data_IF_115108052018
#
_entry.id   IF_115108052018
#
_cell.length_a   1.000
_cell.length_b   1.000
_cell.length_c   1.000
_cell.angle_alpha   90.00
_cell.angle_beta   90.00
_cell.angle_gamma   90.00
#
_symmetry.space_group_name_H-M   'P 1'
#
loop_
_entity.id
_entity.type
_entity.pdbx_description
1 polymer ?
#
# COMPACT_ATOMS: atom_id res chain seq x y z
N UNK A 1 40.46 -2.94 14.13
CA UNK A 1 39.12 -2.35 13.90
C UNK A 1 37.93 -3.46 13.21
N UNK A 2 36.17 -2.96 13.13
CA UNK A 2 35.32 -4.08 13.38
C UNK A 2 35.12 -4.05 11.99
N UNK A 3 35.20 -5.38 11.87
CA UNK A 3 34.76 -6.13 10.64
C UNK A 3 33.17 -5.84 10.38
N UNK A 4 33.03 -5.69 10.01
CA UNK A 4 31.11 -5.37 9.30
C UNK A 4 30.65 -6.64 9.14
N UNK A 5 29.56 -6.65 9.60
CA UNK A 5 28.75 -8.00 10.01
C UNK A 5 27.56 -8.02 9.09
N UNK A 6 27.02 -9.15 8.24
CA UNK A 6 25.80 -9.19 7.67
C UNK A 6 24.49 -8.96 8.58
N UNK A 7 25.19 -9.20 9.77
CA UNK A 7 23.81 -8.75 10.68
C UNK A 7 23.56 -7.25 11.07
N UNK A 8 24.56 -6.69 10.85
CA UNK A 8 24.70 -4.95 10.95
C UNK A 8 24.46 -4.22 9.90
N UNK A 9 24.47 -5.10 8.61
CA UNK A 9 23.67 -4.41 7.34
C UNK A 9 22.37 -4.78 7.52
N UNK A 10 21.73 -6.07 7.64
CA UNK A 10 20.48 -6.68 7.90
C UNK A 10 19.90 -5.65 9.08
N UNK A 11 20.23 -5.29 10.00
CA UNK A 11 19.74 -4.37 10.88
C UNK A 11 19.50 -2.55 9.97
N UNK A 12 20.13 -1.97 9.21
CA UNK A 12 20.53 -1.07 9.01
C UNK A 12 19.24 -1.19 8.02
N UNK A 13 19.36 -1.86 7.00
CA UNK A 13 18.37 -2.09 5.97
C UNK A 13 16.94 -2.35 6.51
N UNK A 14 16.92 -2.79 7.77
CA UNK A 14 15.19 -3.08 8.25
C UNK A 14 15.12 -2.02 9.11
N UNK A 15 15.66 -0.78 9.55
CA UNK A 15 15.29 0.09 10.01
C UNK A 15 15.42 1.29 9.44
N UNK A 16 15.95 1.54 7.96
CA UNK A 16 15.78 2.70 7.26
C UNK A 16 14.35 2.87 6.84
N UNK A 17 13.89 3.97 6.63
CA UNK A 17 12.78 4.66 6.69
C UNK A 17 12.87 5.63 5.67
N UNK A 18 12.31 5.86 4.29
CA UNK A 18 12.42 6.47 3.36
C UNK A 18 12.28 8.01 4.12
N UNK A 19 13.04 9.19 3.07
CA UNK A 19 12.58 10.47 3.54
C UNK A 19 11.14 11.02 3.15
N UNK A 20 10.38 11.86 4.11
CA UNK A 20 9.40 12.36 4.06
C UNK A 20 9.24 13.14 2.66
N UNK A 21 7.87 12.54 2.00
CA UNK A 21 7.97 13.91 0.96
C UNK A 21 7.72 15.13 0.75
N UNK A 22 8.11 15.82 0.28
CA UNK A 22 8.29 17.68 0.41
C UNK A 22 8.75 18.41 -0.66
N UNK A 23 7.81 19.05 -1.27
CA UNK A 23 7.57 19.87 -2.14
C UNK A 23 8.83 21.39 -2.10
N UNK A 24 9.46 21.39 -1.25
CA UNK A 24 10.12 22.63 -1.01
C UNK A 24 11.80 21.87 -0.97
N UNK A 25 12.03 20.68 -0.49
CA UNK A 25 13.21 19.74 -0.60
C UNK A 25 13.31 19.02 -1.44
N UNK A 26 12.42 18.19 -2.29
CA UNK A 26 12.40 17.19 -3.32
C UNK A 26 10.89 17.59 -4.13
N UNK A 27 10.95 18.70 -4.98
CA UNK A 27 10.28 18.55 -5.58
C UNK A 27 9.56 16.89 -6.56
N UNK A 28 8.47 16.91 -7.55
CA UNK A 28 7.90 16.30 -8.48
C UNK A 28 8.42 16.52 -9.43
N UNK A 29 9.21 15.61 -10.70
CA UNK A 29 9.78 16.09 -11.39
C UNK A 29 8.89 15.84 -12.73
N UNK A 30 7.99 16.87 -13.21
CA UNK A 30 6.54 16.21 -14.52
C UNK A 30 7.67 16.05 -16.01
N UNK A 31 8.56 16.34 -16.58
CA UNK A 31 8.64 16.61 -17.84
C UNK A 31 9.57 15.20 -18.36
N UNK A 32 10.02 14.02 -16.72
CA UNK A 32 11.06 12.93 -17.27
C UNK A 32 10.71 12.17 -16.34
N UNK A 33 9.90 11.20 -16.72
CA UNK A 33 10.09 9.80 -15.81
C UNK A 33 10.82 9.51 -14.71
N UNK A 34 12.16 8.86 -15.98
CA UNK A 34 13.31 8.99 -15.63
C UNK A 34 14.30 9.21 -14.60
N UNK A 35 14.06 10.77 -14.91
CA UNK A 35 14.40 11.25 -13.58
C UNK A 35 13.58 11.87 -12.19
N UNK A 36 12.25 11.33 -12.62
CA UNK A 36 11.52 11.71 -11.14
C UNK A 36 11.33 10.58 -10.53
N UNK A 37 11.78 8.90 -11.00
CA UNK A 37 12.07 7.68 -10.43
C UNK A 37 13.01 8.00 -10.02
N UNK A 38 14.17 8.47 -10.36
CA UNK A 38 15.59 8.41 -9.74
C UNK A 38 15.72 9.71 -8.72
N UNK A 39 15.11 10.33 -8.40
CA UNK A 39 14.22 11.60 -7.08
C UNK A 39 14.19 10.58 -6.29
N UNK A 40 12.79 10.14 -6.68
CA UNK A 40 12.10 9.51 -5.39
C UNK A 40 12.96 7.92 -5.11
N UNK A 41 14.11 7.22 -5.89
CA UNK A 41 14.65 6.47 -5.41
C UNK A 41 15.55 6.73 -4.14
N UNK A 42 16.08 7.87 -4.53
CA UNK A 42 17.15 8.72 -3.65
C UNK A 42 16.76 8.81 -2.46
N UNK A 43 15.72 9.13 -2.21
CA UNK A 43 14.93 9.42 -1.05
C UNK A 43 13.78 8.08 -0.36
N UNK A 44 14.49 7.57 -1.06
CA UNK A 44 14.03 5.98 -0.36
C UNK A 44 12.46 5.58 -0.68
N UNK A 45 11.86 6.49 -1.28
CA UNK A 45 10.37 6.36 -1.37
C UNK A 45 10.40 5.42 -3.01
N UNK A 46 10.81 3.79 -2.80
CA UNK A 46 10.86 3.20 -4.14
C UNK A 46 9.35 2.66 -4.06
N UNK A 47 8.66 2.27 -3.63
CA UNK A 47 7.24 1.80 -3.78
C UNK A 47 6.75 2.39 -4.41
N UNK A 48 6.44 3.72 -4.06
CA UNK A 48 5.76 4.95 -4.77
C UNK A 48 6.86 4.92 -6.41
N UNK A 49 8.14 5.39 -6.55
CA UNK A 49 8.98 4.92 -7.85
C UNK A 49 8.31 3.84 -8.82
N UNK A 50 8.04 2.25 -8.55
CA UNK A 50 7.47 1.70 -8.84
C UNK A 50 6.11 1.55 -9.42
N UNK A 51 5.44 2.23 -8.46
CA UNK A 51 4.11 2.28 -8.88
C UNK A 51 3.71 3.40 -9.80
N UNK A 52 4.46 4.53 -9.90
CA UNK A 52 4.48 5.16 -11.13
C UNK A 52 4.06 5.05 -12.02
N UNK A 53 4.95 3.58 -12.71
CA UNK A 53 5.17 2.85 -13.95
C UNK A 53 3.40 2.63 -14.35
N UNK A 54 2.51 2.22 -13.22
CA UNK A 54 1.63 1.42 -13.59
C UNK A 54 0.33 2.40 -14.19
N UNK A 55 0.89 3.63 -15.02
CA UNK A 55 -0.56 4.40 -15.52
C UNK A 55 0.19 4.06 -17.14
N UNK A 56 -1.49 3.16 -17.84
CA UNK A 56 -1.73 3.56 -18.85
C UNK A 56 -0.93 4.27 -20.05
N UNK A 57 -0.96 5.98 -19.66
CA UNK A 57 -0.57 6.70 -20.16
C UNK A 57 1.08 6.77 -20.46
N UNK A 58 1.82 5.77 -19.76
CA UNK A 58 3.21 5.72 -19.74
C UNK A 58 3.51 4.31 -21.06
N UNK A 59 2.35 3.70 -21.70
CA UNK A 59 2.59 2.87 -22.83
C UNK A 59 3.55 3.42 -24.02
N UNK A 60 4.08 2.88 -24.67
CA UNK A 60 4.94 3.70 -25.67
C UNK A 60 6.05 3.95 -25.40
N UNK A 61 6.46 4.60 -23.98
CA UNK A 61 7.93 4.97 -23.34
C UNK A 61 8.43 3.97 -22.44
N UNK A 62 7.25 2.95 -21.84
CA UNK A 62 7.56 2.07 -20.60
C UNK A 62 9.30 1.77 -20.57
N UNK A 63 9.67 0.88 -21.73
CA UNK A 63 10.47 0.27 -21.82
C UNK A 63 12.01 1.03 -21.86
N UNK A 64 11.74 2.06 -22.32
CA UNK A 64 12.65 2.93 -22.68
C UNK A 64 12.83 3.96 -21.27
N UNK A 65 11.76 4.09 -20.71
CA UNK A 65 12.19 4.97 -19.43
C UNK A 65 12.73 3.96 -18.25
N UNK A 66 12.34 2.52 -18.14
CA UNK A 66 12.83 1.61 -17.37
C UNK A 66 14.17 1.63 -17.91
N UNK A 67 15.06 1.34 -19.31
CA UNK A 67 16.24 1.28 -19.67
C UNK A 67 16.84 2.40 -19.22
N UNK A 68 16.94 3.64 -19.05
CA UNK A 68 17.41 4.96 -18.91
C UNK A 68 17.37 5.00 -17.19
N UNK A 69 16.49 4.68 -16.51
CA UNK A 69 16.54 4.42 -15.24
C UNK A 69 17.41 3.74 -14.49
N UNK A 70 17.54 2.37 -14.97
CA UNK A 70 18.89 1.46 -15.05
C UNK A 70 20.06 2.21 -15.22
N UNK A 71 20.44 2.81 -16.16
CA UNK A 71 21.71 3.58 -17.15
C UNK A 71 21.91 4.63 -16.12
N UNK A 72 21.02 5.02 -15.29
CA UNK A 72 21.31 6.36 -14.13
C UNK A 72 21.42 5.84 -12.57
N UNK A 73 20.65 4.72 -12.25
CA UNK A 73 21.12 3.92 -11.47
C UNK A 73 22.58 2.94 -11.29
N UNK A 74 23.04 2.37 -12.43
CA UNK A 74 24.57 1.73 -12.29
C UNK A 74 25.63 2.38 -11.93
N UNK A 75 25.85 3.63 -12.51
CA UNK A 75 27.17 3.90 -12.21
C UNK A 75 27.41 4.78 -10.82
N UNK A 76 26.25 4.79 -9.94
CA UNK A 76 25.81 5.40 -8.85
C UNK A 76 26.10 3.83 -7.95
N UNK A 77 25.16 3.24 -8.30
CA UNK A 77 24.79 2.07 -7.73
C UNK A 77 26.53 1.10 -7.11
N UNK A 78 27.25 1.37 -8.33
CA UNK A 78 29.01 1.06 -8.78
C UNK A 78 29.60 2.10 -7.55
N UNK A 79 29.97 3.23 -7.54
CA UNK A 79 29.98 3.94 -6.76
C UNK A 79 30.03 4.05 -5.62
N UNK A 80 28.99 4.02 -5.31
CA UNK A 80 27.78 3.84 -3.90
C UNK A 80 28.48 2.66 -3.05
N UNK A 81 30.12 2.06 -2.98
CA UNK A 81 30.31 0.61 -2.66
C UNK A 81 30.51 1.13 -1.03
N UNK A 82 29.97 0.63 0.16
CA UNK A 82 29.95 0.72 1.69
C UNK A 82 31.42 0.43 1.63
N UNK A 83 32.25 1.53 2.18
CA UNK A 83 33.63 0.91 2.85
C UNK A 83 33.98 1.15 4.01
N UNK A 84 34.35 0.42 4.88
CA UNK A 84 34.23 0.09 6.56
C UNK A 84 35.12 1.27 6.60
N UNK A 85 35.78 1.65 6.00
CA UNK A 85 36.99 2.83 6.48
C UNK A 85 36.45 4.27 6.37
N UNK A 86 35.07 4.45 5.64
CA UNK A 86 34.39 5.77 5.54
C UNK A 86 33.80 6.13 6.46
N UNK A 87 33.89 7.50 6.71
CA UNK A 87 33.05 7.87 7.70
C UNK A 87 32.02 7.61 7.79
N UNK A 88 31.17 7.31 9.25
CA UNK A 88 29.58 6.33 9.52
C UNK A 88 28.51 6.69 8.81
N UNK A 89 28.45 8.13 8.01
CA UNK A 89 27.81 8.81 7.54
C UNK A 89 27.70 8.82 6.05
N UNK A 90 28.86 8.41 5.16
CA UNK A 90 29.27 7.73 3.87
C UNK A 90 28.82 6.31 4.35
N UNK A 91 29.47 5.86 4.71
CA UNK A 91 28.85 4.45 4.92
C UNK A 91 27.16 4.30 4.93
N UNK A 92 26.59 4.77 5.34
CA UNK A 92 25.38 5.02 5.83
C UNK A 92 24.58 5.45 4.61
N UNK A 93 25.03 6.13 4.13
CA UNK A 93 24.23 7.15 2.76
C UNK A 93 25.01 6.33 1.34
N UNK A 94 25.78 5.50 1.44
CA UNK A 94 26.35 4.46 -0.09
C UNK A 94 25.61 3.21 0.28
N UNK A 95 25.06 2.41 1.64
CA UNK A 95 24.42 1.27 1.82
C UNK A 95 22.82 1.61 1.69
N UNK A 96 22.62 2.93 2.16
CA UNK A 96 20.97 2.85 1.46
C UNK A 96 20.79 3.56 0.31
N UNK A 97 21.80 3.84 -0.39
CA UNK A 97 21.52 3.72 -1.77
C UNK A 97 21.02 2.50 -2.34
N UNK A 98 22.30 1.51 -2.28
CA UNK A 98 22.74 0.77 -2.81
C UNK A 98 20.85 -0.08 -2.83
N UNK A 99 20.42 -0.15 -1.10
CA UNK A 99 19.55 -0.49 -0.67
C UNK A 99 18.34 -0.32 -1.79
N UNK A 100 18.35 0.64 -1.66
CA UNK A 100 16.93 1.43 -2.45
C UNK A 100 16.89 1.12 -4.20
N UNK A 101 18.68 0.79 -4.59
CA UNK A 101 18.25 0.75 -5.99
C UNK A 101 17.74 -1.01 -5.98
N UNK A 102 18.00 -1.76 -5.26
CA UNK A 102 17.98 -3.24 -5.22
C UNK A 102 16.13 -2.67 -5.08
N UNK A 103 15.85 -2.37 -3.84
CA UNK A 103 14.01 -2.50 -3.77
C UNK A 103 13.12 -1.59 -4.60
N UNK A 104 13.64 -0.63 -5.47
CA UNK A 104 12.84 0.05 -6.14
C UNK A 104 12.88 -1.23 -7.16
N UNK A 105 14.14 -2.05 -8.35
CA UNK A 105 14.20 -3.01 -8.89
C UNK A 105 13.06 -4.16 -8.90
N UNK A 106 13.34 -4.37 -7.64
CA UNK A 106 12.34 -5.76 -6.91
C UNK A 106 11.32 -5.15 -7.33
N UNK A 107 10.54 -3.94 -6.60
CA UNK A 107 9.00 -3.78 -6.66
C UNK A 107 8.49 -3.87 -7.72
N UNK A 108 9.27 -3.07 -8.97
CA UNK A 108 9.18 -2.92 -10.47
C UNK A 108 8.81 -3.99 -10.74
N UNK A 109 9.69 -5.44 -11.17
CA UNK A 109 9.17 -6.48 -11.15
C UNK A 109 8.33 -7.11 -10.54
N UNK A 110 7.97 -6.89 -9.44
CA UNK A 110 7.03 -7.51 -9.17
C UNK A 110 5.75 -6.52 -9.11
N UNK A 111 5.74 -5.71 -9.66
CA UNK A 111 4.27 -4.60 -9.92
C UNK A 111 4.08 -5.19 -11.52
N UNK A 112 5.11 -5.59 -12.38
CA UNK A 112 5.03 -6.75 -13.68
C UNK A 112 4.50 -7.69 -13.47
N UNK A 113 5.04 -8.38 -12.60
CA UNK A 113 4.04 -9.91 -12.85
C UNK A 113 3.15 -10.00 -11.93
N UNK A 114 2.72 -9.04 -11.63
CA UNK A 114 1.40 -8.46 -10.65
C UNK A 114 -0.03 -8.04 -11.59
N UNK A 115 -1.42 -8.31 -11.47
CA UNK A 115 -2.17 -7.83 -11.93
C UNK A 115 -2.72 -6.82 -12.06
N UNK A 116 -2.16 -5.94 -11.68
CA UNK A 116 -1.73 -4.36 -11.12
C UNK A 116 -1.60 -3.92 -12.71
N UNK A 117 -0.62 -4.61 -13.31
CA UNK A 117 0.33 -4.33 -14.45
C UNK A 117 -0.98 -4.59 -15.73
N UNK A 118 -1.97 -4.85 -15.76
CA UNK A 118 -2.91 -5.10 -16.92
C UNK A 118 -3.42 -4.04 -17.79
N UNK A 119 -3.11 -3.24 -17.16
CA UNK A 119 -3.15 -1.45 -18.08
C UNK A 119 -1.64 -1.24 -18.90
N UNK A 120 -0.76 -1.86 -18.99
CA UNK A 120 0.29 -1.81 -19.24
C UNK A 120 0.52 -2.76 -20.99
N UNK A 121 1.31 -1.87 -21.22
CA UNK A 121 1.62 -2.73 -22.70
C UNK A 121 2.13 -4.14 -22.23
N UNK A 122 1.88 -5.47 -23.31
CA UNK A 122 2.34 -6.50 -22.19
C UNK A 122 3.28 -6.56 -23.10
N UNK A 123 4.23 -5.92 -24.65
CA UNK A 123 4.85 -6.15 -24.73
C UNK A 123 6.66 -5.51 -24.31
N UNK A 124 6.13 -4.10 -23.79
CA UNK A 124 6.75 -3.37 -23.31
C UNK A 124 7.74 -3.87 -22.06
N UNK A 125 6.79 -4.41 -21.19
CA UNK A 125 6.50 -5.08 -19.67
C UNK A 125 7.76 -6.43 -20.01
N UNK A 126 7.31 -7.04 -21.34
CA UNK A 126 8.15 -8.45 -21.57
C UNK A 126 9.30 -7.84 -21.94
N UNK A 127 9.99 -6.84 -22.51
CA UNK A 127 10.92 -6.06 -22.63
C UNK A 127 11.67 -5.70 -21.22
N UNK A 128 11.26 -4.84 -20.27
CA UNK A 128 11.55 -4.14 -18.93
C UNK A 128 12.26 -5.38 -18.15
N UNK A 129 11.50 -6.88 -18.05
CA UNK A 129 11.56 -7.79 -16.87
C UNK A 129 13.65 -8.32 -17.25
N UNK A 130 13.64 -8.49 -18.32
CA UNK A 130 14.90 -9.02 -18.41
C UNK A 130 16.18 -7.69 -18.58
N UNK A 131 15.84 -6.99 -18.92
CA UNK A 131 16.71 -6.07 -18.22
C UNK A 131 17.13 -5.55 -16.49
N UNK A 132 15.68 -5.47 -15.80
CA UNK A 132 15.76 -5.75 -14.59
C UNK A 132 16.48 -6.73 -14.31
N UNK A 133 16.33 -7.58 -14.51
CA UNK A 133 16.75 -9.25 -14.20
C UNK A 133 18.25 -9.00 -14.00
N UNK A 134 18.89 -8.76 -15.78
CA UNK A 134 19.99 -8.79 -15.90
C UNK A 134 21.40 -7.78 -14.78
N UNK A 135 19.94 -6.62 -14.86
CA UNK A 135 20.97 -5.55 -13.61
C UNK A 135 21.08 -5.98 -12.17
N UNK A 136 19.92 -6.63 -11.56
CA UNK A 136 19.85 -7.03 -10.42
C UNK A 136 20.56 -8.09 -10.28
N UNK A 137 20.98 -9.27 -10.91
CA UNK A 137 22.08 -10.12 -11.65
C UNK A 137 23.70 -9.62 -11.26
N UNK A 138 23.46 -8.43 -12.05
CA UNK A 138 24.96 -7.73 -12.46
C UNK A 138 25.55 -7.23 -11.13
N UNK A 139 24.32 -6.23 -10.44
CA UNK A 139 25.01 -5.83 -9.18
C UNK A 139 25.52 -7.21 -8.00
N UNK A 140 24.59 -8.29 -7.77
CA UNK A 140 24.64 -9.19 -6.58
C UNK A 140 26.42 -9.62 -7.20
N UNK A 141 26.65 -9.67 -8.06
CA UNK A 141 27.81 -10.79 -8.43
C UNK A 141 29.00 -9.13 -8.13
N UNK A 142 28.64 -8.21 -8.64
CA UNK A 142 29.37 -6.67 -7.67
C UNK A 142 29.50 -6.95 -6.17
N UNK A 143 28.61 -7.31 -6.01
CA UNK A 143 28.72 -7.47 -4.12
C UNK A 143 29.41 -8.17 -3.68
N UNK A 144 29.63 -9.75 -4.57
CA UNK A 144 29.81 -10.90 -4.08
C UNK A 144 31.30 -10.65 -4.56
N UNK A 145 32.18 -9.99 -5.39
CA UNK A 145 33.51 -9.71 -5.58
C UNK A 145 33.93 -8.97 -4.87
N UNK A 146 33.18 -7.83 -3.52
CA UNK A 146 33.17 -6.98 -2.95
C UNK A 146 33.62 -7.25 -1.65
N UNK A 147 32.90 -8.73 -1.68
CA UNK A 147 32.89 -9.15 -0.28
C UNK A 147 32.40 -10.17 0.06
N UNK A 148 32.23 -10.40 1.54
CA UNK A 148 31.58 -11.66 2.24
C UNK A 148 29.54 -11.14 2.70
N UNK A 149 29.41 -9.48 2.36
CA UNK A 149 28.36 -9.03 3.12
C UNK A 149 27.48 -9.04 1.96
N UNK A 150 26.64 -8.82 2.15
CA UNK A 150 25.38 -8.56 0.79
C UNK A 150 24.31 -8.07 1.34
N UNK A 151 24.41 -6.72 0.39
CA UNK A 151 22.66 -5.68 0.66
C UNK A 151 21.35 -6.29 -0.08
N UNK A 152 21.83 -7.28 -0.90
CA UNK A 152 20.50 -7.92 -1.58
C UNK A 152 20.26 -8.78 -0.70
N UNK A 153 21.05 -9.80 0.15
CA UNK A 153 20.12 -10.48 0.67
C UNK A 153 19.79 -9.79 1.73
N UNK A 154 19.73 -8.78 2.71
CA UNK A 154 19.08 -8.23 3.42
C UNK A 154 18.24 -7.20 2.66
N UNK A 155 17.90 -7.03 1.33
CA UNK A 155 16.65 -6.81 0.83
C UNK A 155 15.80 -7.81 0.80
N UNK A 156 16.20 -8.30 0.56
CA UNK A 156 14.83 -10.06 0.16
C UNK A 156 14.78 -10.62 1.74
N UNK A 157 15.61 -10.49 2.61
CA UNK A 157 15.40 -10.89 4.06
C UNK A 157 14.09 -9.71 4.78
N UNK A 158 14.56 -8.49 4.22
CA UNK A 158 13.67 -7.88 4.88
C UNK A 158 12.00 -7.66 4.69
N UNK A 159 12.27 -7.96 2.84
CA UNK A 159 10.80 -8.14 2.26
C UNK A 159 10.29 -9.91 2.63
N UNK A 160 10.62 -10.62 2.84
CA UNK A 160 10.25 -11.97 3.36
C UNK A 160 9.69 -12.15 4.48
N UNK A 161 10.28 -11.23 5.35
CA UNK A 161 9.95 -10.99 6.70
C UNK A 161 8.74 -10.71 7.29
N UNK A 162 8.56 -9.16 6.16
CA UNK A 162 7.00 -8.34 6.32
C UNK A 162 6.10 -9.29 5.85
N UNK A 163 6.05 -9.81 4.67
CA UNK A 163 5.10 -10.96 4.55
C UNK A 163 5.00 -12.22 6.00
N UNK A 164 6.21 -12.47 6.62
CA UNK A 164 6.03 -13.74 7.02
C UNK A 164 4.72 -13.19 8.50
N UNK A 165 5.05 -11.66 9.00
CA UNK A 165 4.23 -10.81 9.92
C UNK A 165 2.94 -11.43 10.07
N UNK A 166 2.21 -11.42 8.83
CA UNK A 166 0.93 -11.30 8.70
C UNK A 166 0.36 -12.32 9.22
N UNK A 167 -0.74 -11.97 9.80
CA UNK A 167 -1.68 -13.27 10.71
C UNK A 167 -0.61 -13.56 11.60
N UNK A 168 0.30 -13.31 12.30
CA UNK A 168 1.32 -14.36 12.86
C UNK A 168 1.79 -15.44 11.97
N UNK A 169 1.83 -15.34 10.97
CA UNK A 169 2.51 -16.52 9.92
C UNK A 169 1.46 -17.50 9.46
N UNK A 170 -0.07 -17.40 9.61
CA UNK A 170 -0.95 -18.07 9.40
C UNK A 170 -1.71 -17.90 8.12
N UNK A 171 -1.41 -16.70 7.68
CA UNK A 171 -1.82 -15.95 6.10
C UNK A 171 -1.31 -16.71 5.08
N UNK A 172 -1.82 -16.70 3.83
CA UNK A 172 -1.40 -17.27 2.40
C UNK A 172 -0.22 -16.33 2.36
N UNK A 173 -0.27 -15.13 2.91
CA UNK A 173 0.68 -14.27 2.43
C UNK A 173 2.27 -14.98 2.99
N UNK A 174 2.16 -14.85 4.61
CA UNK A 174 3.28 -15.66 5.17
C UNK A 174 3.53 -17.42 4.92
N UNK A 175 2.36 -17.95 4.55
CA UNK A 175 2.72 -18.70 3.45
C UNK A 175 4.01 -18.91 2.13
N UNK A 176 3.24 -18.11 1.28
CA UNK A 176 4.38 -17.53 0.02
C UNK A 176 5.18 -17.08 0.17
N UNK A 177 5.59 -16.36 1.66
CA UNK A 177 7.18 -16.06 1.94
C UNK A 177 7.63 -17.56 2.59
N UNK A 178 7.52 -18.34 3.16
CA UNK A 178 8.11 -19.20 3.12
C UNK A 178 8.35 -20.36 1.98
N UNK A 179 7.66 -20.45 1.20
CA UNK A 179 7.87 -21.31 0.06
C UNK A 179 8.73 -20.45 -1.09
N UNK A 180 8.92 -19.03 -0.66
CA UNK A 180 10.12 -18.21 -1.78
C UNK A 180 10.93 -18.35 -1.44
N UNK A 181 11.47 -18.38 -0.16
CA UNK A 181 12.55 -18.68 0.75
C UNK A 181 13.07 -19.82 0.55
N UNK A 182 12.13 -20.90 0.63
CA UNK A 182 12.85 -22.35 0.50
C UNK A 182 13.92 -22.55 -1.13
N UNK A 183 13.24 -21.62 -1.96
CA UNK A 183 13.33 -21.68 -3.33
C UNK A 183 14.93 -20.93 -3.40
N UNK A 184 15.11 -20.15 -2.43
CA UNK A 184 16.49 -19.46 -2.52
C UNK A 184 17.54 -20.29 -2.40
N UNK A 185 19.05 -20.33 -2.83
CA UNK A 185 20.04 -21.10 -2.66
C UNK A 185 20.83 -20.25 -2.66
N UNK A 186 21.79 -20.69 -1.37
CA UNK A 186 22.79 -19.39 -0.76
C UNK A 186 23.99 -20.02 -2.20
N UNK A 187 25.03 -18.62 -2.12
CA UNK A 187 26.09 -18.60 -3.03
C UNK A 187 25.87 -18.68 -4.90
N UNK A 188 24.18 -18.61 -5.11
CA UNK A 188 23.87 -18.22 -6.07
C UNK A 188 23.24 -16.52 -6.03
N UNK A 189 23.47 -15.63 -7.22
CA UNK A 189 22.00 -14.55 -7.35
C UNK A 189 20.72 -14.88 -6.76
N UNK A 190 20.60 -14.18 -5.36
CA UNK A 190 19.07 -14.24 -4.93
C UNK A 190 17.83 -13.51 -5.81
N UNK A 191 18.33 -12.25 -6.19
CA UNK A 191 17.10 -11.88 -7.27
C UNK A 191 16.16 -12.52 -8.42
N UNK A 192 17.43 -13.36 -9.15
CA UNK A 192 16.36 -14.25 -10.13
C UNK A 192 16.03 -15.53 -9.42
N UNK A 193 16.56 -15.91 -8.12
CA UNK A 193 15.60 -16.98 -7.65
C UNK A 193 14.54 -16.37 -6.99
N UNK A 194 14.21 -15.56 -6.64
CA UNK A 194 13.44 -14.96 -5.86
C UNK A 194 12.13 -14.13 -7.19
N UNK A 195 12.19 -13.64 -7.82
CA UNK A 195 11.60 -12.99 -8.48
C UNK A 195 10.95 -14.08 -9.62
N UNK A 196 11.84 -15.17 -9.87
CA UNK A 196 11.36 -16.42 -10.57
C UNK A 196 10.10 -17.07 -9.87
N UNK A 197 10.37 -17.18 -8.23
CA UNK A 197 9.60 -18.03 -7.82
C UNK A 197 8.68 -17.29 -7.44
N UNK A 198 8.80 -16.11 -7.00
CA UNK A 198 7.21 -14.72 -6.96
C UNK A 198 6.46 -15.18 -8.28
N UNK A 199 6.75 -14.95 -9.09
CA UNK A 199 6.04 -14.60 -10.74
C UNK A 199 5.25 -16.25 -10.66
N UNK A 200 5.53 -17.14 -10.68
CA UNK A 200 5.44 -18.57 -10.51
C UNK A 200 4.33 -18.57 -9.17
N UNK A 201 4.53 -18.21 -7.96
CA UNK A 201 3.44 -18.28 -6.89
C UNK A 201 2.23 -16.96 -7.34
N UNK A 202 2.55 -15.88 -8.01
CA UNK A 202 1.84 -15.14 -8.30
C UNK A 202 0.69 -15.47 -9.47
N UNK A 203 1.61 -16.02 -9.86
CA UNK A 203 0.48 -16.46 -11.59
C UNK A 203 -0.60 -17.48 -11.26
N UNK A 204 0.44 -18.52 -10.48
CA UNK A 204 -0.84 -19.86 -10.20
C UNK A 204 -1.38 -19.98 -9.29
N UNK A 205 -1.16 -18.90 -8.49
CA UNK A 205 -2.65 -18.85 -7.28
C UNK A 205 -3.88 -18.00 -7.99
N UNK A 206 -4.63 -19.26 -7.36
CA UNK A 206 -6.21 -19.32 -7.79
C UNK A 206 -6.88 -17.92 -7.61
N UNK A 207 -6.78 -16.94 -6.70
CA UNK A 207 -7.03 -15.77 -6.50
C UNK A 207 -6.71 -14.66 -7.78
N UNK A 208 -5.58 -14.77 -8.55
CA UNK A 208 -4.96 -14.12 -9.93
C UNK A 208 -5.61 -15.05 -10.97
N UNK A 209 -6.33 -16.22 -10.80
CA UNK A 209 -6.59 -16.72 -12.10
C UNK A 209 -7.86 -16.38 -12.02
N UNK A 210 -8.72 -16.13 -11.23
CA UNK A 210 -10.38 -15.49 -10.58
C UNK A 210 -10.63 -14.45 -11.11
N UNK A 211 -9.27 -13.61 -10.78
CA UNK A 211 -9.76 -12.19 -11.42
C UNK A 211 -8.91 -12.17 -12.41
N UNK A 212 -8.48 -12.52 -13.05
CA UNK A 212 -7.46 -12.43 -14.83
C UNK A 212 -8.39 -13.19 -15.73
N UNK A 213 -9.32 -14.00 -15.08
CA UNK A 213 -10.27 -14.58 -15.85
C UNK A 213 -11.90 -14.02 -16.19
N UNK A 214 -11.69 -13.00 -15.47
CA UNK A 214 -13.39 -11.77 -14.85
C UNK A 214 -14.07 -12.85 -13.87
N UNK A 215 -14.03 -13.94 -13.09
CA UNK A 215 -15.09 -14.84 -12.07
C UNK A 215 -15.67 -13.99 -10.89
N UNK A 216 -14.37 -13.35 -10.50
CA UNK A 216 -14.85 -12.37 -9.40
C UNK A 216 -13.76 -11.34 -8.76
N UNK A 217 -14.11 -10.35 -8.00
CA UNK A 217 -13.37 -9.69 -7.45
C UNK A 217 -13.15 -9.65 -6.10
N UNK A 218 -11.88 -9.79 -5.19
CA UNK A 218 -11.68 -10.08 -4.41
C UNK A 218 -11.25 -8.67 -3.18
N UNK A 219 -11.53 -8.65 -1.58
CA UNK A 219 -10.91 -7.72 -1.00
C UNK A 219 -11.14 -8.31 0.11
N UNK A 220 -9.91 -7.99 0.55
CA UNK A 220 -8.93 -8.71 2.06
C UNK A 220 -9.54 -7.11 3.13
N UNK A 221 -10.12 -8.31 4.35
CA UNK A 221 -10.20 -7.99 5.80
C UNK A 221 -9.21 -7.42 6.64
N UNK A 222 -8.03 -8.18 6.43
CA UNK A 222 -6.99 -7.64 7.17
C UNK A 222 -5.59 -6.87 6.56
N UNK A 223 -5.33 -5.91 7.70
CA UNK A 223 -4.61 -4.38 7.10
C UNK A 223 -3.65 -4.57 6.70
N UNK A 224 -2.46 -5.75 6.83
CA UNK A 224 -1.46 -6.14 6.62
C UNK A 224 -1.32 -6.99 5.08
N UNK A 225 0.06 -6.76 4.48
CA UNK A 225 0.09 -7.99 3.55
C UNK A 225 -0.51 -7.49 1.84
N UNK A 226 -1.10 -6.19 2.04
CA UNK A 226 -1.97 -6.09 0.93
C UNK A 226 -0.73 -5.51 0.18
N UNK A 227 0.41 -5.29 -0.23
CA UNK A 227 1.14 -5.06 -1.29
C UNK A 227 1.36 -6.59 -2.10
N UNK A 228 1.26 -7.55 -1.18
CA UNK A 228 1.38 -8.93 -2.48
C UNK A 228 0.21 -9.16 -2.31
N UNK A 229 -1.37 -9.04 -1.53
CA UNK A 229 -2.75 -9.74 -2.47
C UNK A 229 -2.81 -8.35 -3.51
N UNK A 230 -2.49 -7.52 -3.76
CA UNK A 230 -2.42 -6.52 -4.85
C UNK A 230 -1.76 -7.22 -5.99
N UNK A 231 -1.13 -7.59 -6.34
CA UNK A 231 0.18 -8.56 -6.85
C UNK A 231 -0.70 -10.01 -7.52
N UNK A 232 -2.05 -10.48 -6.75
CA UNK A 232 -2.77 -11.35 -6.48
C UNK A 232 -4.15 -10.57 -7.85
N UNK A 233 -4.44 -9.40 -7.78
CA UNK A 233 -5.50 -8.73 -8.46
C UNK A 233 -6.30 -7.95 -7.28
N UNK A 234 -6.27 -8.47 -6.19
CA UNK A 234 -7.43 -7.59 -4.58
C UNK A 234 -6.88 -5.94 -5.38
N UNK A 235 -8.40 -5.88 -5.40
CA UNK A 235 -8.25 -4.59 -5.65
C UNK A 235 -9.47 -3.08 -4.20
N UNK A 236 -9.40 -3.92 -3.33
CA UNK A 236 -9.82 -3.71 -1.99
C UNK A 236 -9.97 -4.46 -0.64
N UNK A 237 -9.88 -3.39 0.31
CA UNK A 237 -9.33 -4.18 2.03
C UNK A 237 -10.68 -3.10 3.01
N UNK A 238 -10.92 -4.18 3.69
CA UNK A 238 -12.08 -3.63 4.52
C UNK A 238 -11.86 -4.06 5.89
N UNK A 239 -11.23 -3.17 6.63
CA UNK A 239 -10.76 -3.23 8.36
C UNK A 239 -11.94 -3.05 9.29
N UNK A 240 -11.67 -3.24 10.11
CA UNK A 240 -12.27 -2.68 11.48
C UNK A 240 -11.61 -2.53 12.52
N UNK A 241 -12.29 -2.13 13.29
CA UNK A 241 -10.66 -1.49 14.88
C UNK A 241 -10.16 -2.64 15.38
N UNK A 242 -11.00 -3.72 15.50
CA UNK A 242 -10.24 -4.69 16.22
C UNK A 242 -9.21 -5.06 14.95
N UNK A 243 -9.23 -5.64 13.84
CA UNK A 243 -8.52 -5.91 13.11
C UNK A 243 -7.27 -5.16 13.12
N UNK A 244 -7.73 -3.53 12.92
CA UNK A 244 -6.11 -2.63 13.10
C UNK A 244 -5.23 -2.61 14.59
N UNK A 245 -6.43 -2.94 15.53
CA UNK A 245 -5.56 -3.09 16.45
C UNK A 245 -4.54 -4.40 16.54
N UNK A 246 -5.02 -5.38 15.86
CA UNK A 246 -4.41 -6.43 15.72
C UNK A 246 -3.31 -6.50 14.77
N UNK A 247 -3.50 -5.36 13.44
CA UNK A 247 -2.37 -5.25 12.88
C UNK A 247 -0.90 -4.48 13.64
N UNK A 248 -1.59 -3.87 14.79
CA UNK A 248 -0.32 -2.91 16.02
C UNK A 248 0.46 -4.34 16.72
N UNK A 249 -0.05 -5.32 16.87
CA UNK A 249 0.62 -6.52 17.74
C UNK A 249 1.33 -7.40 16.31
N UNK A 250 0.95 -7.22 15.42
CA UNK A 250 1.61 -8.07 14.39
C UNK A 250 3.17 -7.14 13.90
N UNK A 251 2.82 -5.73 13.75
CA UNK A 251 3.80 -5.81 13.49
C UNK A 251 4.19 -4.48 14.25
N UNK A 252 5.38 -4.47 15.30
CA UNK A 252 5.41 -3.44 16.23
C UNK A 252 6.21 -2.29 15.66
N UNK A 253 6.37 -1.95 14.27
CA UNK A 253 6.63 -0.80 13.70
C UNK A 253 5.70 0.15 13.45
N UNK A 254 4.49 -0.39 13.73
CA UNK A 254 3.55 0.41 13.71
C UNK A 254 3.43 1.68 15.13
N UNK A 255 3.61 0.81 16.11
CA UNK A 255 4.07 1.44 17.40
C UNK A 255 4.83 2.69 17.18
N UNK A 256 6.40 2.43 16.45
CA UNK A 256 7.06 3.74 16.48
C UNK A 256 6.60 4.62 15.42
N UNK A 257 6.12 4.40 14.35
CA UNK A 257 5.16 5.59 13.49
C UNK A 257 4.07 6.08 14.09
N UNK A 258 3.46 5.22 14.79
CA UNK A 258 2.43 6.03 15.63
C UNK A 258 3.02 6.80 16.67
N UNK A 259 4.33 6.54 17.68
CA UNK A 259 4.80 7.75 18.58
C UNK A 259 5.08 9.04 17.87
N UNK A 260 5.94 8.65 16.89
CA UNK A 260 6.51 9.81 15.76
C UNK A 260 5.02 10.57 14.93
N UNK A 261 4.24 10.05 14.70
CA UNK A 261 3.07 10.81 14.11
C UNK A 261 1.74 11.74 14.78
N UNK A 262 2.20 10.94 16.31
CA UNK A 262 1.18 11.20 17.22
C UNK A 262 1.61 12.76 17.86
N UNK A 263 3.03 12.88 18.00
CA UNK A 263 3.64 14.15 18.30
C UNK A 263 3.61 15.41 17.67
N UNK A 264 3.18 15.16 16.27
CA UNK A 264 3.17 16.14 15.18
C UNK A 264 1.17 16.49 15.14
N UNK A 265 0.62 15.44 16.12
CA UNK A 265 -0.58 16.42 15.80
C UNK A 265 -1.21 17.06 16.29
N UNK A 266 -2.02 17.99 15.95
CA UNK A 266 -2.30 19.43 16.58
C UNK A 266 -2.89 19.28 17.96
N UNK A 267 -3.34 18.08 18.29
CA UNK A 267 -4.08 17.85 19.92
C UNK A 267 -2.99 16.98 20.38
N UNK A 268 -1.79 16.95 20.12
CA UNK A 268 -0.94 16.17 20.78
C UNK A 268 -0.73 16.76 22.44
N UNK A 269 -1.12 17.75 22.38
CA UNK A 269 -0.59 18.75 24.07
C UNK A 269 -2.00 18.39 24.96
N UNK A 270 -3.17 18.24 24.21
CA UNK A 270 -4.08 17.83 24.80
C UNK A 270 -4.44 16.25 25.54
N UNK A 271 -4.17 15.63 24.13
CA UNK A 271 -4.07 13.93 24.32
C UNK A 271 -3.11 13.99 25.43
N UNK A 272 -1.71 14.32 25.99
CA UNK A 272 -0.69 14.23 26.29
C UNK A 272 -1.41 14.65 27.98
N UNK A 273 -1.92 15.20 28.08
CA UNK A 273 -2.45 15.78 29.46
C UNK A 273 -3.65 14.56 30.20
N UNK A 274 -4.44 14.44 29.30
CA UNK A 274 -5.44 13.93 29.29
C UNK A 274 -5.86 12.50 28.58
N UNK A 275 -4.98 11.37 28.21
CA UNK A 275 -5.04 10.47 27.44
C UNK A 275 -6.73 10.03 27.58
N UNK A 276 -6.53 9.61 28.82
CA UNK A 276 -8.47 8.75 29.05
C UNK A 276 -9.29 9.33 28.63
N UNK A 277 -9.66 10.87 28.73
CA UNK A 277 -10.57 11.88 28.29
C UNK A 277 -10.87 11.95 26.61
N UNK A 278 -9.56 11.62 25.25
CA UNK A 278 -9.61 11.65 24.59
C UNK A 278 -8.99 10.22 23.80
N UNK A 279 -9.65 9.18 24.33
CA UNK A 279 -9.39 7.63 24.12
C UNK A 279 -9.63 7.50 22.78
N UNK A 280 -10.90 7.92 22.65
CA UNK A 280 -11.91 7.56 21.28
C UNK A 280 -11.12 8.44 20.47
N UNK A 281 -10.75 9.55 20.12
CA UNK A 281 -10.04 10.49 19.19
C UNK A 281 -8.16 9.67 18.73
N UNK A 282 -7.78 9.58 19.83
CA UNK A 282 -6.34 8.67 19.88
C UNK A 282 -6.97 7.13 19.00
N UNK A 283 -7.76 6.56 19.15
CA UNK A 283 -8.24 5.23 18.51
C UNK A 283 -8.49 5.36 17.53
N UNK A 284 -9.32 6.42 17.23
CA UNK A 284 -9.26 7.01 15.97
C UNK A 284 -8.50 7.25 14.77
N UNK A 285 -7.74 7.93 15.45
CA UNK A 285 -5.86 8.65 14.68
C UNK A 285 -5.12 7.19 14.64
N UNK A 286 -4.84 6.21 15.73
CA UNK A 286 -4.63 5.35 15.25
C UNK A 286 -4.92 4.39 14.46
N UNK A 287 -6.16 3.70 14.46
CA UNK A 287 -7.12 3.46 13.25
C UNK A 287 -6.90 3.68 12.17
N UNK A 288 -6.83 5.20 11.95
CA UNK A 288 -6.61 6.00 10.24
C UNK A 288 -4.98 5.34 9.72
N UNK A 289 -4.06 5.77 11.14
CA UNK A 289 -2.75 5.38 10.58
C UNK A 289 -2.26 3.66 10.12
N UNK A 290 -2.70 3.02 10.51
CA UNK A 290 -2.86 1.55 10.58
C UNK A 290 -3.43 1.17 9.08
N UNK A 291 -4.00 2.30 8.48
CA UNK A 291 -4.98 2.36 7.19
C UNK A 291 -3.86 2.32 5.90
N UNK A 292 -3.29 4.05 6.01
CA UNK A 292 -2.26 5.01 5.71
C UNK A 292 -1.12 4.27 4.25
N UNK A 293 -0.93 3.18 4.70
CA UNK A 293 -0.27 1.94 3.69
C UNK A 293 -1.05 1.90 2.80
N UNK A 294 -2.25 1.44 3.52
CA UNK A 294 -3.52 0.50 2.56
C UNK A 294 -3.98 1.22 1.09
N UNK A 295 -4.11 3.11 2.03
CA UNK A 295 -4.25 4.05 0.94
C UNK A 295 -3.48 4.54 -0.08
N UNK A 296 -2.38 4.21 -0.26
CA UNK A 296 -1.13 4.10 -0.80
C UNK A 296 -0.99 2.89 -2.07
N UNK A 297 -1.09 1.82 -1.06
CA UNK A 297 -1.01 0.90 -1.80
C UNK A 297 -2.09 0.07 -3.17
N UNK A 298 -3.56 0.81 -2.61
CA UNK A 298 -4.25 0.58 -3.50
C UNK A 298 -4.47 1.78 -4.53
N UNK A 299 -3.46 2.94 -4.44
CA UNK A 299 -3.69 4.34 -5.20
C UNK A 299 -3.80 4.09 -6.50
N UNK A 300 -2.80 3.28 -7.28
CA UNK A 300 -3.21 2.89 -8.71
C UNK A 300 -4.03 2.23 -9.28
N UNK A 301 -4.49 1.68 -8.24
CA UNK A 301 -6.00 0.58 -8.48
C UNK A 301 -6.67 2.30 -8.43
N UNK A 302 -6.81 2.59 -7.76
CA UNK A 302 -8.45 3.18 -8.13
C UNK A 302 -8.33 4.15 -8.88
N UNK A 303 -6.87 4.83 -9.42
CA UNK A 303 -6.75 5.96 -10.35
C UNK A 303 -7.05 5.21 -12.16
N UNK A 304 -6.86 4.00 -12.21
CA UNK A 304 -7.26 3.36 -12.96
C UNK A 304 -7.95 2.26 -13.08
N UNK A 305 -8.97 2.12 -12.13
CA UNK A 305 -10.75 1.73 -12.05
C UNK A 305 -12.03 2.47 -12.32
N UNK A 306 -10.89 4.11 -11.34
CA UNK A 306 -12.43 5.22 -11.31
C UNK A 306 -13.02 4.90 -12.54
N UNK A 307 -12.99 5.05 -14.07
CA UNK A 307 -14.25 4.96 -14.84
C UNK A 307 -14.99 3.13 -15.03
N UNK A 308 -14.07 2.84 -14.48
CA UNK A 308 -15.41 1.60 -14.04
C UNK A 308 -15.74 0.76 -13.40
N UNK A 309 -14.88 0.08 -12.17
CA UNK A 309 -15.65 -0.95 -11.02
C UNK A 309 -15.36 -0.12 -9.43
N UNK A 310 -14.43 1.16 -9.94
CA UNK A 310 -14.57 2.03 -8.75
C UNK A 310 -13.76 1.55 -7.73
N UNK A 311 -13.00 1.03 -8.00
CA UNK A 311 -12.46 -0.40 -7.02
C UNK A 311 -11.07 0.88 -6.60
N UNK A 312 -10.07 0.22 -5.74
CA UNK A 312 -9.01 0.61 -4.86
C UNK A 312 -9.49 1.32 -3.99
N UNK A 313 -10.51 0.70 -3.69
CA UNK A 313 -10.67 1.50 -2.34
C UNK A 313 -10.64 0.36 -0.86
N UNK A 314 -10.45 1.56 0.24
CA UNK A 314 -10.08 1.03 2.08
C UNK A 314 -11.56 1.44 2.52
N UNK A 315 -11.97 0.63 3.14
CA UNK A 315 -13.07 0.64 4.35
C UNK A 315 -12.56 1.27 5.73
N UNK A 316 -13.40 2.20 6.11
CA UNK A 316 -12.52 2.72 7.45
C UNK A 316 -13.87 2.67 7.83
N UNK A 317 -14.16 1.69 9.24
CA UNK A 317 -15.27 1.44 10.21
C UNK A 317 -15.01 2.69 11.40
N UNK A 318 -16.66 3.34 11.09
CA UNK A 318 -17.06 4.01 12.21
C UNK A 318 -16.74 3.40 13.57
N UNK A 319 -16.88 4.32 14.41
CA UNK A 319 -16.06 4.15 16.27
C UNK A 319 -18.17 3.20 16.01
N UNK A 320 -17.80 2.33 16.61
CA UNK A 320 -19.38 1.46 16.96
C UNK A 320 -19.74 2.02 18.26
N UNK A 321 -18.89 2.42 19.32
CA UNK A 321 -19.32 3.13 20.51
C UNK A 321 -20.29 4.24 20.93
N UNK A 322 -20.10 5.28 19.59
CA UNK A 322 -20.70 6.05 19.10
C UNK A 322 -21.89 6.09 17.98
N UNK A 323 -22.08 5.01 17.32
CA UNK A 323 -22.73 4.57 15.69
C UNK A 323 -24.39 5.03 15.74
N UNK A 324 -24.85 4.94 17.25
CA UNK A 324 -25.91 5.49 17.43
C UNK A 324 -26.45 7.31 17.44
N UNK A 325 -24.88 8.06 17.20
CA UNK A 325 -24.99 9.25 17.59
C UNK A 325 -24.62 10.00 16.23
N UNK A 326 -25.83 10.59 15.37
CA UNK A 326 -25.08 10.71 13.97
C UNK A 326 -24.69 12.08 13.92
N UNK A 327 -24.45 13.21 14.60
CA UNK A 327 -23.64 13.70 14.39
C UNK A 327 -22.30 13.97 14.72
N UNK A 328 -22.05 13.10 15.71
CA UNK A 328 -20.68 12.75 16.21
C UNK A 328 -19.82 11.97 15.20
N UNK A 329 -20.87 10.69 14.81
CA UNK A 329 -20.17 9.87 13.27
C UNK A 329 -20.27 10.90 12.22
N UNK A 330 -20.91 11.50 12.11
CA UNK A 330 -20.13 12.48 10.48
C UNK A 330 -18.91 13.54 10.82
N UNK A 331 -19.06 13.67 12.02
CA UNK A 331 -17.44 14.51 12.86
C UNK A 331 -16.53 13.56 11.93
N UNK A 332 -16.31 12.84 12.34
CA UNK A 332 -15.20 11.42 12.76
C UNK A 332 -15.11 11.72 10.96
N UNK A 333 -15.81 11.08 10.32
CA UNK A 333 -16.11 10.95 8.82
C UNK A 333 -15.03 12.27 8.41
N UNK A 334 -15.66 13.52 8.44
CA UNK A 334 -15.23 14.59 8.35
C UNK A 334 -13.57 14.56 8.12
N UNK A 335 -13.44 14.33 9.69
CA UNK A 335 -12.13 14.29 10.18
C UNK A 335 -11.23 12.95 9.50
N UNK A 336 -11.65 12.03 9.65
CA UNK A 336 -11.23 11.05 8.64
C UNK A 336 -10.45 11.16 7.17
N UNK A 337 -11.65 11.97 6.38
CA UNK A 337 -11.28 12.55 4.95
C UNK A 337 -10.09 13.57 4.67
N UNK A 338 -10.30 14.48 5.61
CA UNK A 338 -9.80 15.58 6.20
C UNK A 338 -8.22 15.43 6.22
N UNK A 339 -7.76 14.27 6.92
CA UNK A 339 -6.76 13.89 7.30
C UNK A 339 -6.12 13.09 6.00
N UNK A 340 -6.69 12.35 5.21
CA UNK A 340 -6.46 11.40 4.11
C UNK A 340 -6.01 11.97 2.99
N UNK A 341 -6.91 13.31 2.59
CA UNK A 341 -7.17 14.02 1.30
C UNK A 341 -5.42 15.55 1.78
N UNK A 342 -5.19 15.70 2.93
CA UNK A 342 -4.29 16.30 2.75
C UNK A 342 -2.56 15.42 2.79
N UNK A 343 -3.03 14.12 3.37
CA UNK A 343 -1.67 13.59 2.87
C UNK A 343 -1.70 12.71 1.09
N UNK A 344 -2.71 12.68 1.03
CA UNK A 344 -3.34 11.74 -0.60
C UNK A 344 -3.04 13.01 -1.80
N UNK A 345 -3.38 14.39 -1.11
CA UNK A 345 -2.83 15.20 -1.94
C UNK A 345 -1.49 15.41 -2.48
N UNK A 346 -0.31 15.76 -1.27
CA UNK A 346 1.11 15.53 -1.45
C UNK A 346 1.31 14.18 -2.52
N UNK A 347 0.55 12.98 -1.34
CA UNK A 347 1.19 11.52 -2.43
C UNK A 347 1.11 11.75 -3.74
N UNK A 348 0.09 12.15 -4.79
CA UNK A 348 -0.46 12.36 -5.86
C UNK A 348 0.05 12.94 -6.58
N UNK A 349 0.81 14.36 -6.31
CA UNK A 349 1.68 14.80 -6.93
C UNK A 349 3.09 14.16 -7.38
N UNK A 350 3.50 13.41 -6.84
CA UNK A 350 4.60 12.69 -6.78
C UNK A 350 4.06 11.09 -7.79
N UNK A 351 3.47 10.54 -7.20
CA UNK A 351 2.54 9.46 -8.36
C UNK A 351 1.86 9.69 -9.67
N UNK A 352 1.44 10.83 -10.03
CA UNK A 352 0.83 11.65 -11.19
C UNK A 352 1.89 12.56 -11.99
N UNK A 353 2.90 12.35 -11.64
CA UNK A 353 3.89 13.39 -11.79
C UNK A 353 4.16 13.35 -13.01
N UNK A 354 3.96 14.37 -13.86
CA UNK A 354 4.27 13.81 -15.80
C UNK A 354 3.17 13.14 -16.40
N UNK A 355 1.83 12.56 -15.61
CA UNK A 355 0.64 12.20 -16.16
C UNK A 355 -0.50 12.96 -16.27
N UNK A 356 -1.41 13.09 -17.04
CA UNK A 356 -2.65 14.03 -17.75
C UNK A 356 -3.90 14.23 -16.45
N UNK A 357 -3.28 12.91 -15.47
CA UNK A 357 -4.66 12.72 -15.10
C UNK A 357 -5.68 13.84 -14.25
N UNK A 358 -6.64 14.63 -14.91
CA UNK A 358 -7.33 15.53 -14.33
C UNK A 358 -8.42 15.32 -13.45
N UNK A 359 -8.20 15.60 -12.50
CA UNK A 359 -9.47 15.58 -10.96
C UNK A 359 -8.89 14.49 -10.18
N UNK A 360 -9.85 14.35 -8.84
CA UNK A 360 -9.61 13.35 -7.94
C UNK A 360 -7.80 13.28 -7.20
N UNK A 361 -7.17 14.44 -7.63
CA UNK A 361 -6.01 14.17 -7.28
C UNK A 361 -6.27 15.10 -5.63
N UNK A 362 -5.85 14.11 -4.24
CA UNK A 362 -5.99 14.57 -2.52
C UNK A 362 -7.17 13.79 -2.75
N UNK A 363 -8.18 13.32 -3.68
CA UNK A 363 -9.63 12.78 -3.07
C UNK A 363 -9.01 11.15 -2.48
N UNK A 364 -9.60 10.96 -0.76
CA UNK A 364 -9.55 9.81 -0.58
C UNK A 364 -9.97 8.54 -1.38
N UNK A 365 -9.59 7.63 -1.87
CA UNK A 365 -9.72 6.38 -1.67
C UNK A 365 -10.53 5.44 -0.98
N UNK A 366 -11.03 6.27 -0.21
CA UNK A 366 -11.63 5.98 1.26
C UNK A 366 -13.07 5.95 1.35
N UNK A 367 -13.29 4.55 1.90
CA UNK A 367 -15.03 4.31 1.84
C UNK A 367 -15.60 3.93 3.91
N UNK A 368 -16.65 4.71 3.81
CA UNK A 368 -16.92 4.87 5.73
C UNK A 368 -17.67 3.06 5.53
N UNK A 369 -17.30 2.76 6.53
CA UNK A 369 -17.88 0.97 6.96
C UNK A 369 -18.84 1.67 8.31
N UNK A 370 -20.44 1.30 7.57
CA UNK A 370 -21.31 1.99 8.72
C UNK A 370 -22.41 0.58 8.87
N UNK A 371 -22.47 0.27 10.24
CA UNK A 371 -22.71 -1.16 10.86
C UNK A 371 -24.73 -1.08 10.75
N UNK A 372 -25.54 -1.59 9.87
CA UNK A 372 -26.51 -1.79 9.42
C UNK A 372 -27.43 -2.32 11.30
N UNK A 373 -26.98 -1.06 11.88
CA UNK A 373 -27.50 -1.90 13.38
C UNK A 373 -28.73 -0.24 13.84
N UNK A 374 -29.84 -0.09 13.04
CA UNK A 374 -30.72 0.98 13.33
C UNK A 374 -31.24 1.82 12.23
N UNK A 375 -32.10 2.85 13.02
CA UNK A 375 -32.67 4.33 11.70
C UNK A 375 -31.02 4.63 12.09
N UNK A 376 -30.21 5.28 12.83
CA UNK A 376 -29.24 6.34 12.58
C UNK A 376 -28.08 5.85 11.16
N UNK A 377 -27.92 4.41 11.18
CA UNK A 377 -27.28 3.97 10.27
C UNK A 377 -27.91 4.42 9.04
N UNK A 378 -29.39 4.68 8.57
CA UNK A 378 -29.57 5.10 7.38
C UNK A 378 -29.31 6.38 7.38
N UNK A 379 -29.75 7.51 8.37
CA UNK A 379 -29.22 8.81 8.18
C UNK A 379 -27.99 9.07 7.96
N UNK A 380 -27.06 8.40 8.54
CA UNK A 380 -26.08 8.24 8.49
C UNK A 380 -24.88 8.24 6.88
N UNK A 381 -25.44 6.78 6.53
CA UNK A 381 -25.20 6.17 5.25
C UNK A 381 -25.59 7.16 3.93
N UNK A 382 -27.22 8.08 4.08
CA UNK A 382 -27.57 8.96 3.08
C UNK A 382 -26.90 10.05 2.83
N UNK A 383 -26.54 10.85 4.15
CA UNK A 383 -25.54 12.18 4.69
C UNK A 383 -24.00 11.40 3.88
N UNK A 384 -23.40 10.65 4.40
CA UNK A 384 -21.77 10.20 3.88
C UNK A 384 -21.95 10.34 2.06
N UNK A 385 -23.06 9.60 1.92
CA UNK A 385 -23.07 9.56 0.25
C UNK A 385 -23.53 11.19 -0.71
N UNK A 386 -24.31 11.38 0.46
CA UNK A 386 -24.45 13.60 -0.26
C UNK A 386 -23.34 13.99 -0.49
N UNK A 387 -21.95 13.80 0.09
CA UNK A 387 -20.80 14.01 0.30
C UNK A 387 -20.51 13.33 -0.58
N UNK A 388 -20.68 12.29 -1.45
CA UNK A 388 -19.68 11.87 -2.26
C UNK A 388 -18.37 10.63 -1.77
N UNK A 389 -18.73 10.52 -0.84
CA UNK A 389 -17.66 9.84 0.21
C UNK A 389 -17.49 7.97 -0.07
N UNK A 390 -18.72 7.59 -0.56
CA UNK A 390 -18.76 5.74 -0.49
C UNK A 390 -19.08 5.48 0.44
N UNK A 391 -19.92 4.56 0.73
CA UNK A 391 -20.21 3.50 2.02
C UNK A 391 -20.08 2.28 1.84
N UNK A 392 -19.47 1.27 3.02
CA UNK A 392 -19.25 -0.31 2.72
C UNK A 392 -20.33 -0.52 4.12
N UNK A 393 -21.93 -0.89 3.59
CA UNK A 393 -22.58 -1.42 4.92
C UNK A 393 -22.06 -2.92 5.40
N UNK A 394 -22.01 -2.99 6.57
CA UNK A 394 -21.75 -4.02 7.43
C UNK A 394 -22.70 -4.70 8.53
N UNK A 395 -22.57 -5.67 8.88
CA UNK A 395 -23.52 -6.32 9.90
C UNK A 395 -25.02 -6.22 9.72
N UNK A 396 -24.97 -6.39 8.07
CA UNK A 396 -26.17 -7.14 7.50
C UNK A 396 -26.52 -8.66 7.47
N UNK A 397 -27.74 -8.95 7.63
CA UNK A 397 -28.24 -10.33 8.40
C UNK A 397 -29.29 -10.75 7.31
N UNK A 398 -29.74 -9.66 7.03
CA UNK A 398 -31.05 -9.84 5.83
C UNK A 398 -31.60 -8.69 5.24
N UNK A 399 -31.72 -9.89 4.01
CA UNK A 399 -32.26 -8.93 2.75
C UNK A 399 -32.99 -7.44 3.25
N UNK A 400 -34.06 -7.61 4.00
CA UNK A 400 -34.86 -6.25 4.33
C UNK A 400 -33.94 -5.32 4.93
N UNK A 401 -32.73 -5.09 5.50
CA UNK A 401 -31.94 -4.58 6.12
C UNK A 401 -30.87 -4.02 4.73
N UNK A 402 -30.90 -4.77 3.71
CA UNK A 402 -29.82 -4.58 2.49
C UNK A 402 -30.54 -3.67 1.68
N UNK A 403 -31.60 -3.85 1.54
CA UNK A 403 -32.88 -3.44 0.58
C UNK A 403 -33.20 -2.22 1.36
N UNK A 404 -33.44 -1.75 2.62
CA UNK A 404 -33.33 -0.61 3.03
C UNK A 404 -32.19 0.28 3.00
N UNK A 405 -31.10 0.19 3.68
CA UNK A 405 -29.75 1.08 3.13
C UNK A 405 -29.06 0.84 1.83
N UNK A 406 -29.50 0.07 0.31
CA UNK A 406 -29.26 0.85 -0.26
C UNK A 406 -29.99 1.89 -1.21
N UNK A 407 -31.84 2.29 -0.50
CA UNK A 407 -32.17 3.12 -0.83
C UNK A 407 -31.42 4.27 -0.23
N UNK A 408 -31.16 4.42 0.94
CA UNK A 408 -30.34 5.57 1.55
C UNK A 408 -28.70 6.21 0.66
N UNK A 409 -28.58 4.64 0.40
CA UNK A 409 -27.15 5.35 -0.35
C UNK A 409 -27.33 5.62 -1.76
N UNK A 410 -28.54 5.25 -2.62
CA UNK A 410 -29.10 5.92 -3.57
C UNK A 410 -29.62 7.22 -3.48
N UNK A 411 -29.94 7.44 -2.59
CA UNK A 411 -30.34 9.07 -2.46
C UNK A 411 -29.53 9.91 -1.89
N UNK A 412 -28.85 9.30 -1.30
CA UNK A 412 -27.43 10.17 -0.57
C UNK A 412 -26.19 10.41 -1.73
N UNK A 413 -26.03 9.36 -3.17
CA UNK A 413 -25.50 9.56 -4.18
C UNK A 413 -26.26 10.60 -5.05
N UNK A 414 -27.60 10.49 -5.77
CA UNK A 414 -27.96 11.14 -6.27
C UNK A 414 -28.37 12.80 -5.98
N UNK A 415 -28.14 13.10 -4.79
CA UNK A 415 -27.45 14.47 -4.16
C UNK A 415 -26.24 14.65 -4.40
N UNK A 416 -25.39 13.89 -4.44
CA UNK A 416 -23.89 14.28 -4.77
C UNK A 416 -23.86 14.84 -6.30
N UNK A 417 -24.31 13.96 -7.07
CA UNK A 417 -24.51 13.64 -8.56
C UNK A 417 -25.23 15.28 -8.73
N UNK A 418 -26.99 15.58 -8.07
CA UNK A 418 -27.37 16.81 -8.69
C UNK A 418 -26.34 17.95 -8.42
N UNK A 419 -25.22 17.99 -7.24
CA UNK A 419 -23.92 18.92 -6.58
C UNK A 419 -22.67 18.62 -7.82
N UNK A 420 -22.67 17.81 -8.46
CA UNK A 420 -21.69 17.68 -9.92
C UNK A 420 -20.49 17.11 -9.54
N UNK A 421 -20.78 16.26 -8.22
CA UNK A 421 -20.06 15.40 -7.12
C UNK A 421 -19.97 13.99 -7.59
N UNK A 422 -18.44 13.45 -8.55
CA UNK A 422 -18.97 11.77 -8.53
C UNK A 422 -18.51 11.08 -7.57
N UNK A 423 -19.26 10.28 -7.11
CA UNK A 423 -19.72 9.32 -6.00
C UNK A 423 -18.83 8.35 -6.41
N UNK A 424 -18.33 8.36 -4.95
CA UNK A 424 -16.75 7.05 -4.62
C UNK A 424 -17.97 5.66 -4.96
N UNK A 425 -17.40 4.37 -5.06
CA UNK A 425 -17.95 3.29 -5.19
C UNK A 425 -18.53 2.92 -3.66
N UNK A 426 -19.49 2.28 -3.64
CA UNK A 426 -20.60 1.49 -2.68
C UNK A 426 -20.56 0.11 -2.76
N UNK A 427 -20.05 -0.44 -1.98
CA UNK A 427 -20.39 -1.80 -1.06
C UNK A 427 -21.27 -2.57 -0.23
N UNK A 428 -21.47 -3.81 -0.34
CA UNK A 428 -22.25 -4.15 0.94
C UNK A 428 -21.58 -5.89 1.64
N UNK A 429 -21.51 -5.66 2.68
CA UNK A 429 -20.97 -6.69 3.12
C UNK A 429 -21.93 -7.40 4.22
N UNK A 430 -22.03 -8.54 3.40
CA UNK A 430 -23.42 -9.71 4.10
C UNK A 430 -22.37 -10.77 5.00
N UNK A 431 -23.16 -10.74 6.04
CA UNK A 431 -22.83 -11.87 7.09
C UNK A 431 -22.59 -12.93 7.29
N UNK A 432 -22.66 -13.61 6.07
CA UNK A 432 -23.09 -15.16 5.10
C UNK A 432 -22.68 -16.33 6.34
N UNK A 433 -21.42 -16.30 6.54
CA UNK A 433 -20.47 -17.29 7.49
C UNK A 433 -21.29 -17.01 8.60
N UNK A 434 -21.89 -15.78 9.32
CA UNK A 434 -22.02 -15.85 10.79
C UNK A 434 -23.69 -16.19 10.80
N UNK A 435 -24.58 -15.91 9.67
CA UNK A 435 -25.65 -16.33 9.38
C UNK A 435 -25.42 -18.14 9.60
N UNK A 436 -24.73 -19.02 8.75
CA UNK A 436 -24.54 -20.04 9.02
C UNK A 436 -24.39 -20.57 9.88
N UNK A 437 -23.06 -19.90 10.95
CA UNK A 437 -22.44 -20.52 12.22
C UNK A 437 -23.63 -20.48 13.47
N UNK A 438 -25.08 -19.36 13.52
CA UNK A 438 -26.05 -19.19 14.20
C UNK A 438 -26.86 -20.13 13.93
N UNK A 439 -27.25 -20.42 12.59
CA UNK A 439 -27.94 -22.15 12.09
C UNK A 439 -27.50 -23.30 12.50
N UNK A 440 -26.25 -23.47 12.75
CA UNK A 440 -25.63 -24.58 13.02
C UNK A 440 -25.68 -24.59 14.51
N UNK A 441 -26.12 -23.66 15.31
CA UNK A 441 -25.85 -23.79 16.97
C UNK A 441 -27.28 -23.95 17.25
N UNK A 442 -28.28 -22.78 16.68
CA UNK A 442 -29.65 -23.22 16.80
C UNK A 442 -30.17 -24.65 16.26
#
# INVERSE_FOLDING_TARGET
>A
MKRITQKEINKIVQEKRPEPLSLGESPPIFWDHSAHLFELTRIGQTTLAADHLLFPEINGELSKTVGDFIRRLHPLFVTSRPISKDSPKSFSQNLSFRQYAYEVLLEMALNFHGLESRWLDPEEKARCLPFILHTLEEWEEIEQKEGECSIASAVIEKWLLQMKRVQKGNSMVAKTALRIEEALESGKPLFPQFLKKAEEEIKSNIYYQMVNQGLCRFGNDYALGLRWLRHLGYEQVSTNPVLAARAYQDDPSLIEIFREEVRRHPKFGQWRTNPSRYAEEIALFATLLALWENLYVFRPIFFNLRETSGGGVVSFQLNPNIAHLVEESIRDVFLAFSLAQEKLSLYDQYLLAGYRTKGDRGRPNLVIKVAATGPSARTITRMINSYGFGSNITVDFSVSQEATLLLEEMEGMAEAIRKGIRPTQLYMTNMGGRLESHLREV
#
